data_IF_109682580795
#
_entry.id   IF_109682580795
#
_cell.length_a   1.000
_cell.length_b   1.000
_cell.length_c   1.000
_cell.angle_alpha   90.00
_cell.angle_beta   90.00
_cell.angle_gamma   90.00
#
_symmetry.space_group_name_H-M   'P 1'
#
loop_
_entity.id
_entity.type
_entity.pdbx_description
1 polymer ?
#
# COMPACT_ATOMS: atom_id res chain seq x y z
N UNK A 1 -16.88 7.04 -11.83
CA UNK A 1 -15.74 6.51 -12.19
C UNK A 1 -16.28 5.42 -10.91
N UNK A 2 -16.37 3.81 -11.35
CA UNK A 2 -16.83 2.41 -10.88
C UNK A 2 -15.23 1.95 -10.80
N UNK A 3 -15.02 2.03 -9.00
CA UNK A 3 -13.38 1.35 -8.69
C UNK A 3 -13.77 -0.49 -8.45
N UNK A 4 -13.62 -1.45 -9.37
CA UNK A 4 -13.31 -2.60 -8.74
C UNK A 4 -12.21 -3.20 -8.92
N UNK A 5 -11.76 -4.27 -9.32
CA UNK A 5 -10.24 -5.49 -9.01
C UNK A 5 -10.17 -5.31 -9.67
N UNK A 6 -10.10 -4.92 -11.49
CA UNK A 6 -9.17 -4.00 -12.28
C UNK A 6 -8.79 -2.63 -12.30
N UNK A 7 -9.24 -2.05 -10.82
CA UNK A 7 -8.42 -0.66 -10.93
C UNK A 7 -6.76 -0.83 -10.57
N UNK A 8 -6.08 -0.46 -11.05
CA UNK A 8 -4.72 -0.22 -10.18
C UNK A 8 -4.29 -0.23 -8.84
N UNK A 9 -3.46 -0.72 -8.44
CA UNK A 9 -3.43 -0.58 -7.20
C UNK A 9 -3.13 0.46 -6.38
N UNK A 10 -1.91 1.11 -7.34
CA UNK A 10 -1.48 2.16 -6.77
C UNK A 10 -2.64 3.24 -6.71
N UNK A 11 -3.19 3.81 -7.88
CA UNK A 11 -4.53 4.18 -7.98
C UNK A 11 -5.54 3.84 -6.76
N UNK A 12 -5.85 2.45 -6.14
CA UNK A 12 -6.53 2.03 -5.20
C UNK A 12 -5.91 2.39 -4.17
N UNK A 13 -4.53 2.47 -3.63
CA UNK A 13 -3.75 2.84 -2.34
C UNK A 13 -4.15 4.44 -2.13
N UNK A 14 -3.80 4.85 -3.47
CA UNK A 14 -4.07 6.85 -3.00
C UNK A 14 -5.12 7.12 -2.43
N UNK A 15 -6.59 6.11 -3.15
CA UNK A 15 -7.81 6.45 -2.15
C UNK A 15 -7.92 5.91 -0.86
N UNK A 16 -7.16 5.01 -0.64
CA UNK A 16 -7.26 4.15 0.41
C UNK A 16 -6.60 5.06 1.76
N UNK A 17 -5.46 5.69 1.32
CA UNK A 17 -4.47 6.68 1.65
C UNK A 17 -5.48 8.00 2.09
N UNK A 18 -6.01 8.35 1.48
CA UNK A 18 -6.85 9.78 1.35
C UNK A 18 -8.07 9.45 2.19
N UNK A 19 -8.71 8.31 2.08
CA UNK A 19 -9.83 7.89 2.95
C UNK A 19 -9.40 7.31 4.56
N UNK A 20 -8.27 7.31 4.61
CA UNK A 20 -7.78 6.74 6.03
C UNK A 20 -8.20 7.68 6.99
N UNK A 21 -9.35 7.05 7.99
CA UNK A 21 -9.74 7.37 8.87
C UNK A 21 -8.70 6.45 10.29
N UNK A 22 -8.19 6.92 11.37
CA UNK A 22 -7.84 6.47 12.47
C UNK A 22 -8.89 4.82 12.99
N UNK A 23 -8.30 3.83 12.17
CA UNK A 23 -9.36 2.86 12.27
C UNK A 23 -8.27 1.85 13.35
N UNK A 24 -8.88 1.47 14.87
CA UNK A 24 -8.24 0.63 15.63
C UNK A 24 -8.34 -0.99 15.19
N UNK A 25 -8.29 -1.30 14.10
CA UNK A 25 -8.23 -2.71 13.39
C UNK A 25 -7.82 -3.01 12.20
N UNK A 26 -7.77 -1.39 11.36
CA UNK A 26 -6.80 -1.71 10.31
C UNK A 26 -6.22 -0.33 10.15
N UNK A 27 -4.14 -0.80 10.41
CA UNK A 27 -3.70 0.43 10.59
C UNK A 27 -2.79 0.31 8.82
N UNK A 28 -3.24 1.47 8.10
CA UNK A 28 -2.94 1.66 6.54
C UNK A 28 -1.17 1.45 6.89
N UNK A 29 -0.65 2.32 7.57
CA UNK A 29 0.85 2.20 7.65
C UNK A 29 1.32 0.99 8.42
N UNK A 30 0.63 0.20 9.01
CA UNK A 30 1.06 -1.33 9.18
C UNK A 30 1.07 -2.23 8.19
N UNK A 31 -0.32 -2.17 7.07
CA UNK A 31 -0.38 -3.28 5.82
C UNK A 31 1.18 -2.51 5.02
N UNK A 32 1.75 -1.91 5.34
CA UNK A 32 2.60 -0.69 4.33
C UNK A 32 4.16 -1.60 5.09
N UNK A 33 3.87 -1.68 6.17
CA UNK A 33 5.31 -1.99 6.76
C UNK A 33 5.00 -3.34 6.54
N UNK A 34 4.11 -4.43 6.81
CA UNK A 34 4.33 -5.91 6.63
C UNK A 34 4.64 -6.15 5.22
N UNK A 35 4.87 -5.15 4.08
CA UNK A 35 4.45 -5.51 2.78
C UNK A 35 6.55 -5.76 2.37
N UNK A 36 7.04 -5.13 3.83
CA UNK A 36 8.71 -5.99 3.21
C UNK A 36 9.02 -7.14 3.67
N UNK A 37 7.91 -7.94 4.35
CA UNK A 37 8.16 -9.57 4.61
C UNK A 37 7.12 -10.08 3.78
N UNK A 38 5.93 -9.48 3.80
CA UNK A 38 4.86 -10.09 2.94
C UNK A 38 4.50 -9.79 1.62
N UNK A 39 5.30 -9.37 0.59
CA UNK A 39 4.97 -8.48 -0.99
C UNK A 39 4.24 -9.03 -1.36
N UNK A 40 3.59 -10.26 -1.74
CA UNK A 40 2.35 -11.33 -2.22
C UNK A 40 1.29 -10.51 -1.71
N UNK A 41 0.92 -10.02 -0.45
CA UNK A 41 -0.27 -9.80 0.22
C UNK A 41 -0.99 -8.18 -0.72
N UNK A 42 0.01 -7.75 -1.22
CA UNK A 42 -0.48 -6.34 -2.26
C UNK A 42 -1.51 -6.95 -3.14
N UNK A 43 -1.07 -7.94 -4.16
CA UNK A 43 -2.41 -8.51 -4.78
C UNK A 43 -3.10 -9.49 -4.51
N UNK A 44 -2.67 -10.00 -3.00
CA UNK A 44 -3.49 -11.32 -2.33
C UNK A 44 -4.54 -10.75 -1.36
N UNK A 45 -4.50 -10.46 -0.21
CA UNK A 45 -5.38 -9.99 0.67
C UNK A 45 -5.79 -8.34 0.49
N UNK A 46 -4.58 -7.47 0.72
CA UNK A 46 -4.66 -6.12 0.84
C UNK A 46 -5.79 -5.05 -0.51
N UNK A 47 -5.61 -5.88 -1.64
CA UNK A 47 -6.71 -5.68 -2.47
C UNK A 47 -7.84 -5.91 -2.36
N UNK A 48 -8.35 -6.79 -2.41
CA UNK A 48 -9.57 -6.97 -1.62
C UNK A 48 -10.13 -5.69 -0.43
N UNK A 49 -9.00 -5.66 0.67
CA UNK A 49 -9.31 -5.09 1.78
C UNK A 49 -9.44 -3.52 1.56
N UNK A 50 -8.49 -2.76 0.75
CA UNK A 50 -8.63 -1.80 0.40
C UNK A 50 -9.76 -1.25 -0.45
N UNK A 51 -9.95 -2.13 -1.35
CA UNK A 51 -10.86 -2.01 -2.64
C UNK A 51 -12.75 -1.98 -1.49
N UNK A 52 -12.57 -2.96 -0.43
CA UNK A 52 -13.83 -2.83 0.48
C UNK A 52 -14.07 -1.77 1.30
N UNK A 53 -13.31 -1.14 1.78
CA UNK A 53 -12.90 0.27 2.60
C UNK A 53 -13.07 1.12 2.10
N UNK A 54 -12.31 1.48 0.38
CA UNK A 54 -12.93 2.96 -0.11
C UNK A 54 -13.48 2.84 -0.81
N UNK A 55 -14.77 1.33 -0.91
CA UNK A 55 -15.87 1.54 -1.63
C UNK A 55 -16.91 2.09 -0.24
N UNK A 56 -16.90 1.79 0.60
CA UNK A 56 -17.70 2.31 2.11
C UNK A 56 -17.39 3.76 2.38
N UNK A 57 -16.60 3.87 2.18
CA UNK A 57 -16.05 5.32 2.48
C UNK A 57 -16.13 6.18 1.48
N UNK A 58 -16.53 6.03 0.38
CA UNK A 58 -17.14 6.73 -1.11
C UNK A 58 -18.48 7.11 -0.77
N UNK A 59 -19.30 5.74 -0.47
CA UNK A 59 -20.53 5.61 -0.24
C UNK A 59 -21.05 6.79 1.12
N UNK A 60 -20.26 6.97 2.28
CA UNK A 60 -20.30 7.84 3.45
C UNK A 60 -19.72 9.51 2.64
N UNK A 61 -18.52 9.67 1.61
CA UNK A 61 -18.24 10.82 1.21
C UNK A 61 -19.62 11.45 0.27
N UNK A 62 -20.41 10.26 -0.58
CA UNK A 62 -21.65 10.98 -1.15
C UNK A 62 -22.83 11.26 -0.17
N UNK A 63 -22.98 11.14 1.17
CA UNK A 63 -24.13 11.74 1.69
C UNK A 63 -23.04 13.11 2.81
N UNK A 64 -22.41 13.52 2.40
CA UNK A 64 -21.61 14.71 3.04
C UNK A 64 -22.33 15.78 2.08
N UNK A 65 -21.16 16.93 2.53
CA UNK A 65 -22.19 18.46 1.62
C UNK A 65 -21.24 18.63 0.19
N UNK A 66 -21.55 19.38 -0.82
CA UNK A 66 -21.11 19.32 -2.03
C UNK A 66 -19.48 20.33 -1.32
N UNK A 67 -19.00 20.64 -0.36
CA UNK A 67 -17.91 21.11 -0.36
C UNK A 67 -16.74 19.75 0.03
N UNK A 68 -17.10 19.40 1.08
CA UNK A 68 -16.27 18.10 1.61
C UNK A 68 -16.26 17.30 0.56
N UNK A 69 -17.16 17.07 -0.15
CA UNK A 69 -16.36 16.23 -1.81
C UNK A 69 -16.04 16.95 -2.85
N UNK A 70 -15.95 18.39 -2.79
CA UNK A 70 -15.54 18.86 -3.77
C UNK A 70 -14.01 19.38 -3.19
N UNK A 71 -13.68 19.24 -1.95
CA UNK A 71 -12.10 19.06 -1.06
C UNK A 71 -11.76 18.23 -1.79
N UNK A 72 -12.42 16.82 -1.29
CA UNK A 72 -11.73 15.29 -1.38
C UNK A 72 -11.27 14.97 -2.45
N UNK A 73 -12.34 15.31 -3.97
CA UNK A 73 -12.00 15.02 -5.14
C UNK A 73 -10.48 15.79 -5.85
N UNK A 74 -10.55 17.26 -5.04
CA UNK A 74 -9.62 18.11 -5.62
C UNK A 74 -8.33 17.71 -5.03
N UNK A 75 -8.02 17.24 -3.41
CA UNK A 75 -6.91 16.68 -2.78
C UNK A 75 -6.41 15.73 -4.07
N UNK A 76 -7.77 14.31 -4.04
CA UNK A 76 -7.17 13.14 -5.21
C UNK A 76 -6.97 13.78 -6.21
N UNK A 77 -7.15 14.37 -6.64
CA UNK A 77 -6.14 15.10 -8.31
C UNK A 77 -4.85 15.49 -8.11
N UNK A 78 -5.09 15.96 -6.94
CA UNK A 78 -3.41 16.57 -6.63
C UNK A 78 -2.44 15.69 -6.52
N UNK A 79 -2.73 14.32 -5.43
CA UNK A 79 -2.08 13.50 -5.09
C UNK A 79 -1.93 12.66 -6.44
N UNK A 80 -2.87 12.09 -7.23
CA UNK A 80 -2.71 11.24 -8.53
C UNK A 80 -1.70 11.97 -9.27
N UNK A 81 -1.60 13.58 -9.17
CA UNK A 81 -0.66 14.45 -9.99
C UNK A 81 0.80 14.25 -9.92
N UNK A 82 0.40 14.50 -8.59
CA UNK A 82 1.86 14.92 -7.93
C UNK A 82 1.86 13.96 -6.65
N UNK A 83 2.02 12.76 -6.59
CA UNK A 83 2.21 11.91 -5.67
C UNK A 83 3.56 12.11 -5.09
N UNK A 84 5.03 12.62 -5.58
CA UNK A 84 6.08 12.69 -4.98
C UNK A 84 6.17 14.00 -4.18
N UNK A 85 5.15 15.10 -3.67
CA UNK A 85 4.58 16.15 -3.16
C UNK A 85 4.44 15.80 -1.77
N UNK A 86 4.39 14.43 -1.39
CA UNK A 86 3.68 13.96 -0.37
C UNK A 86 4.89 13.01 0.03
N UNK A 87 5.91 13.35 1.02
CA UNK A 87 6.77 12.06 0.97
C UNK A 87 6.23 10.25 1.60
N UNK A 88 5.10 10.84 2.44
CA UNK A 88 4.61 9.69 3.15
C UNK A 88 4.17 8.65 1.97
N UNK A 89 3.44 9.22 1.29
CA UNK A 89 2.95 8.62 0.07
C UNK A 89 3.40 8.55 -0.91
N UNK A 90 4.43 8.89 -1.40
CA UNK A 90 5.69 8.35 -2.33
C UNK A 90 6.50 7.29 -1.50
N UNK A 91 6.85 7.31 -0.45
CA UNK A 91 7.31 6.15 -0.04
C UNK A 91 6.80 4.88 0.02
N UNK A 92 5.43 5.19 0.48
CA UNK A 92 4.31 4.08 0.46
C UNK A 92 4.09 3.41 -0.77
N UNK A 93 3.92 4.44 -1.94
CA UNK A 93 3.78 3.72 -3.50
C UNK A 93 5.16 3.23 -4.03
N UNK A 94 6.01 3.59 -3.59
CA UNK A 94 7.58 2.99 -3.83
C UNK A 94 7.44 1.30 -3.16
N UNK A 95 7.12 1.29 -2.17
CA UNK A 95 6.88 0.13 -1.23
C UNK A 95 6.15 -0.70 -2.31
N UNK A 96 4.88 -0.41 -2.60
CA UNK A 96 4.33 -1.18 -3.25
C UNK A 96 4.62 -1.50 -4.75
N UNK A 97 5.63 -0.71 -4.96
CA UNK A 97 5.72 -1.08 -6.19
C UNK A 97 6.97 -2.31 -6.63
N UNK A 98 7.64 -1.93 -5.30
CA UNK A 98 8.87 -3.02 -4.91
C UNK A 98 8.36 -3.91 -4.83
N UNK A 99 7.12 -4.32 -3.93
CA UNK A 99 6.56 -5.71 -3.55
C UNK A 99 5.93 -6.52 -5.13
N UNK A 100 5.56 -5.34 -5.64
CA UNK A 100 4.74 -6.28 -6.94
C UNK A 100 6.00 -6.70 -7.47
N UNK A 101 7.13 -5.98 -7.98
CA UNK A 101 7.93 -6.51 -8.49
C UNK A 101 8.80 -7.56 -7.80
N UNK A 102 8.48 -7.98 -7.13
CA UNK A 102 9.53 -9.17 -5.76
C UNK A 102 8.14 -10.82 -5.70
N UNK A 103 7.03 -10.14 -5.96
CA UNK A 103 5.94 -10.97 -6.09
C UNK A 103 5.51 -11.71 -7.67
N UNK A 104 6.05 -10.87 -8.48
CA UNK A 104 6.36 -11.29 -9.88
C UNK A 104 7.08 -11.69 -10.14
N UNK A 105 8.13 -11.45 -9.89
CA UNK A 105 9.78 -12.30 -10.18
C UNK A 105 9.68 -13.44 -9.75
N UNK A 106 9.22 -13.86 -8.90
CA UNK A 106 9.29 -15.56 -8.48
C UNK A 106 10.49 -16.36 -8.09
N UNK A 107 11.43 -15.85 -7.95
CA UNK A 107 13.08 -16.04 -7.74
C UNK A 107 13.19 -15.64 -6.23
N UNK A 108 12.58 -16.69 -5.29
CA UNK A 108 12.85 -16.66 -3.83
C UNK A 108 14.88 -17.48 -3.84
N UNK A 109 15.61 -17.24 -4.07
CA UNK A 109 16.46 -17.82 -4.06
C UNK A 109 16.56 -17.79 -2.54
N UNK A 110 16.30 -18.84 -2.30
CA UNK A 110 17.19 -19.70 -0.50
C UNK A 110 18.33 -19.42 -0.69
N UNK A 111 18.92 -18.88 -0.25
CA UNK A 111 20.05 -18.24 0.15
C UNK A 111 20.42 -19.83 1.39
N UNK A 112 21.30 -20.54 0.87
CA UNK A 112 21.54 -21.58 2.14
C UNK A 112 22.83 -21.39 2.36
N UNK A 113 23.24 -20.44 3.04
CA UNK A 113 24.49 -20.01 4.12
C UNK A 113 24.34 -20.97 5.27
N UNK A 114 24.95 -22.08 4.92
CA UNK A 114 25.34 -22.16 6.57
C UNK A 114 25.52 -21.25 7.63
N UNK A 115 24.76 -21.15 8.52
CA UNK A 115 24.35 -20.61 9.59
C UNK A 115 25.91 -19.89 10.38
N UNK A 116 26.35 -21.69 10.93
CA UNK A 116 27.98 -22.33 11.48
C UNK A 116 29.07 -21.26 10.82
N UNK A 117 29.21 -21.86 9.03
CA UNK A 117 30.09 -20.49 8.74
C UNK A 117 30.29 -19.18 9.07
N UNK A 118 29.48 -18.11 8.99
CA UNK A 118 29.12 -17.21 8.71
C UNK A 118 29.41 -16.74 10.19
N UNK A 119 28.82 -17.26 11.51
CA UNK A 119 29.04 -17.33 12.79
C UNK A 119 30.07 -17.54 13.01
N UNK A 120 31.47 -18.36 12.69
CA UNK A 120 32.64 -19.17 12.66
C UNK A 120 33.48 -17.85 12.07
N UNK A 121 33.51 -16.74 10.54
CA UNK A 121 34.22 -16.15 10.22
C UNK A 121 33.78 -15.04 11.34
N UNK A 122 32.77 -14.46 11.71
CA UNK A 122 32.67 -13.30 12.48
C UNK A 122 33.27 -13.44 13.95
N UNK A 123 33.11 -14.64 14.45
CA UNK A 123 34.12 -14.88 15.98
C UNK A 123 35.44 -15.27 15.62
N UNK A 124 36.04 -15.04 14.20
CA UNK A 124 37.20 -15.66 14.03
C UNK A 124 38.20 -13.91 14.03
N UNK A 125 37.13 -12.67 14.34
CA UNK A 125 38.01 -11.40 14.40
C UNK A 125 38.73 -10.80 15.65
#
# INVERSE_FOLDING_TARGET
>A
MKLDTSTDIQTLFIYRYLLDKPDPIVDLKQDIEDLTYFPERVEGSYRAEWLTYVKKQLHQLKQQDQAAQSAFWQALALKMEQPEEDEQLSQALSKIEQSLKIASDNKVSVIKIPVKTYIEQLLSL
#
